data_IF_440206563061
#
_entry.id   IF_440206563061
#
_cell.length_a   1.000
_cell.length_b   1.000
_cell.length_c   1.000
_cell.angle_alpha   90.00
_cell.angle_beta   90.00
_cell.angle_gamma   90.00
#
_symmetry.space_group_name_H-M   'P 1'
#
loop_
_entity.id
_entity.type
_entity.pdbx_description
1 polymer ?
#
# COMPACT_ATOMS: atom_id res chain seq x y z
N UNK A 1 -1.59 2.05 -12.13
CA UNK A 1 -2.71 3.45 -12.20
C UNK A 1 -2.66 3.24 -14.05
N UNK A 2 -3.92 3.76 -14.04
CA UNK A 2 -4.01 3.97 -15.78
C UNK A 2 -4.55 5.89 -15.98
N UNK A 3 -4.48 5.91 -16.93
CA UNK A 3 -4.39 7.48 -17.19
C UNK A 3 -5.78 7.97 -17.02
N UNK A 4 -6.69 7.28 -16.93
CA UNK A 4 -7.90 7.24 -16.89
C UNK A 4 -8.19 7.42 -15.27
N UNK A 5 -7.24 6.97 -14.77
CA UNK A 5 -7.44 6.36 -13.01
C UNK A 5 -7.05 7.82 -12.77
N UNK A 6 -5.75 8.46 -13.43
CA UNK A 6 -5.36 10.02 -13.10
C UNK A 6 -6.16 11.09 -12.95
N UNK A 7 -7.24 10.71 -14.20
CA UNK A 7 -7.83 11.93 -14.79
C UNK A 7 -9.35 12.47 -13.16
N UNK A 8 -9.65 11.11 -12.95
CA UNK A 8 -10.84 10.92 -11.74
C UNK A 8 -10.00 11.62 -10.74
N UNK A 9 -8.31 11.58 -10.50
CA UNK A 9 -8.34 12.28 -8.95
C UNK A 9 -7.78 14.03 -9.29
N UNK A 10 -7.53 14.12 -10.65
CA UNK A 10 -7.34 15.74 -10.95
C UNK A 10 -7.69 16.98 -10.21
N UNK A 11 -9.21 16.32 -10.26
CA UNK A 11 -10.05 17.62 -9.18
C UNK A 11 -10.07 17.39 -7.72
N UNK A 12 -9.63 16.09 -7.32
CA UNK A 12 -9.40 15.88 -5.69
C UNK A 12 -7.88 16.45 -5.43
N UNK A 13 -7.10 16.30 -6.44
CA UNK A 13 -5.53 16.90 -6.15
C UNK A 13 -5.35 18.22 -6.49
N UNK A 14 -6.18 19.34 -6.61
CA UNK A 14 -6.13 20.91 -6.35
C UNK A 14 -5.84 21.08 -5.21
N UNK A 15 -6.29 20.59 -3.73
CA UNK A 15 -6.09 20.60 -2.60
C UNK A 15 -4.77 20.57 -2.31
N UNK A 16 -4.00 19.61 -2.94
CA UNK A 16 -2.77 19.19 -2.57
C UNK A 16 -1.57 19.50 -3.26
N UNK A 17 -2.22 20.31 -4.49
CA UNK A 17 -1.17 21.06 -5.48
C UNK A 17 -1.20 22.63 -4.97
N UNK A 18 -2.18 23.46 -4.27
CA UNK A 18 -2.22 24.36 -3.83
C UNK A 18 -1.90 24.24 -2.72
N UNK A 19 -1.72 23.48 -2.10
CA UNK A 19 -0.80 23.66 -0.15
C UNK A 19 0.54 23.83 -0.12
N UNK A 20 0.34 24.86 0.76
CA UNK A 20 1.33 25.36 1.53
C UNK A 20 2.44 23.87 2.79
N UNK A 21 3.42 24.69 2.83
CA UNK A 21 4.11 23.36 3.87
C UNK A 21 3.44 23.69 5.27
N UNK A 22 2.48 24.66 5.95
CA UNK A 22 1.79 24.58 6.98
C UNK A 22 1.02 24.14 6.99
N UNK A 23 0.10 24.00 5.27
CA UNK A 23 -1.02 23.29 5.11
C UNK A 23 -1.03 21.44 5.15
N UNK A 24 0.30 21.65 4.87
CA UNK A 24 0.86 19.68 4.90
C UNK A 24 1.27 19.76 6.50
N UNK A 25 2.00 20.48 7.47
CA UNK A 25 2.10 20.31 8.91
C UNK A 25 0.95 19.89 9.63
N UNK A 26 -0.15 20.68 9.24
CA UNK A 26 -1.72 20.41 9.65
C UNK A 26 -1.92 19.73 9.63
N UNK A 27 -1.99 19.32 8.47
CA UNK A 27 -2.42 17.60 8.27
C UNK A 27 -1.65 16.18 8.42
N UNK A 28 -0.36 16.33 8.76
CA UNK A 28 0.25 15.35 9.17
C UNK A 28 0.41 15.40 10.86
N UNK A 29 -0.46 16.56 11.75
CA UNK A 29 -0.40 16.77 12.70
C UNK A 29 -1.77 15.96 12.92
N UNK A 30 -2.87 16.65 12.40
CA UNK A 30 -4.53 16.34 12.37
C UNK A 30 -3.92 14.26 12.23
N UNK A 31 -3.51 13.55 11.66
CA UNK A 31 -3.56 12.65 11.04
C UNK A 31 -4.13 12.44 9.66
N UNK A 32 -4.91 13.83 9.26
CA UNK A 32 -5.38 13.55 7.80
C UNK A 32 -5.01 12.73 6.75
N UNK A 33 -3.57 13.07 6.71
CA UNK A 33 -2.77 11.75 5.75
C UNK A 33 -1.63 11.74 6.01
N UNK A 34 -1.23 10.26 6.11
CA UNK A 34 -0.23 9.19 6.73
C UNK A 34 1.14 10.34 6.51
N UNK A 35 1.96 10.11 7.50
CA UNK A 35 3.60 11.00 7.77
C UNK A 35 4.11 10.53 6.26
N UNK A 36 4.35 9.35 5.64
CA UNK A 36 4.89 9.13 4.51
C UNK A 36 4.25 9.55 3.42
N UNK A 37 2.85 10.02 3.09
CA UNK A 37 2.12 10.89 2.21
C UNK A 37 2.21 12.31 2.22
N UNK A 38 2.44 13.12 3.74
CA UNK A 38 3.06 14.31 3.61
C UNK A 38 4.46 14.10 3.44
N UNK A 39 5.21 13.49 3.73
CA UNK A 39 6.45 13.95 3.39
C UNK A 39 6.95 13.45 1.78
N UNK A 40 5.92 12.70 0.69
CA UNK A 40 6.07 12.81 -0.68
C UNK A 40 5.76 14.40 -0.97
N UNK A 41 4.76 14.40 -0.36
CA UNK A 41 4.13 16.23 -0.85
C UNK A 41 4.82 16.86 -1.11
N UNK A 42 5.60 17.24 0.31
CA UNK A 42 7.10 18.37 0.00
C UNK A 42 7.82 18.05 -0.61
N UNK A 43 8.09 16.98 -1.37
CA UNK A 43 8.88 17.22 -2.42
C UNK A 43 7.86 16.97 -3.62
N UNK A 44 6.96 17.48 -4.10
CA UNK A 44 6.22 17.52 -5.21
C UNK A 44 7.19 18.63 -6.37
N UNK A 45 7.34 18.61 -7.62
CA UNK A 45 7.80 19.22 -8.50
C UNK A 45 7.62 20.67 -8.71
N UNK A 46 8.24 21.44 -9.18
CA UNK A 46 7.95 23.02 -9.87
C UNK A 46 6.83 22.91 -10.96
N UNK A 47 7.36 22.26 -11.97
CA UNK A 47 6.54 21.82 -12.16
C UNK A 47 5.09 21.52 -12.49
N UNK A 48 3.82 22.66 -12.96
CA UNK A 48 2.46 22.39 -12.71
C UNK A 48 2.09 20.89 -13.07
N UNK A 49 2.28 20.59 -14.40
CA UNK A 49 1.61 19.14 -15.11
C UNK A 49 2.11 18.12 -14.92
N UNK A 50 3.38 18.10 -14.14
CA UNK A 50 4.30 16.85 -13.01
C UNK A 50 3.47 17.18 -11.75
N UNK A 51 3.66 18.43 -11.06
CA UNK A 51 3.03 18.51 -9.91
C UNK A 51 1.88 18.08 -9.66
N UNK A 52 0.82 18.25 -10.29
CA UNK A 52 -0.68 17.41 -10.74
C UNK A 52 -0.54 15.99 -10.82
N UNK A 53 0.29 15.67 -11.59
CA UNK A 53 0.46 13.81 -12.01
C UNK A 53 0.72 13.84 -11.07
N UNK A 54 2.28 13.69 -10.17
CA UNK A 54 2.41 13.28 -8.70
C UNK A 54 1.31 13.83 -7.61
N UNK A 55 1.06 14.60 -7.64
CA UNK A 55 -0.43 14.80 -6.45
C UNK A 55 -1.33 13.76 -6.40
N UNK A 56 -1.73 13.25 -7.94
CA UNK A 56 -2.38 12.27 -8.29
C UNK A 56 -1.90 10.77 -7.71
N UNK A 57 -0.39 10.59 -7.97
CA UNK A 57 -0.12 9.35 -7.38
C UNK A 57 -0.28 9.65 -6.13
N UNK A 58 0.03 10.52 -5.31
CA UNK A 58 0.51 10.90 -3.47
C UNK A 58 -1.63 10.25 -3.40
N UNK A 59 -2.06 11.28 -3.95
CA UNK A 59 -3.70 10.69 -3.12
C UNK A 59 -4.14 9.51 -3.57
N UNK A 60 -3.57 8.80 -4.72
CA UNK A 60 -3.91 7.42 -4.88
C UNK A 60 -3.38 6.49 -3.98
N UNK A 61 -2.22 6.82 -3.62
CA UNK A 61 -1.09 5.90 -2.66
C UNK A 61 -2.22 6.37 -1.32
N UNK A 62 -2.55 7.45 -0.63
CA UNK A 62 -3.11 7.80 0.57
C UNK A 62 -4.86 6.55 0.47
N UNK A 63 -5.29 6.78 -0.63
CA UNK A 63 -6.50 6.15 -0.48
C UNK A 63 -6.15 4.66 -0.23
N UNK A 64 -5.22 4.08 -0.98
CA UNK A 64 -4.66 2.54 -0.71
C UNK A 64 -4.56 2.01 0.63
N UNK A 65 -3.96 3.43 1.18
CA UNK A 65 -3.23 3.11 2.49
C UNK A 65 -4.54 3.12 3.43
N UNK A 66 -5.31 3.70 3.02
CA UNK A 66 -6.64 4.02 4.14
C UNK A 66 -7.84 2.78 3.66
N UNK A 67 -7.77 2.19 2.67
CA UNK A 67 -8.39 0.74 2.65
C UNK A 67 -7.42 0.20 3.24
N UNK A 68 -6.31 -0.61 2.77
CA UNK A 68 -5.40 -1.39 3.58
C UNK A 68 -5.47 -1.06 5.03
N UNK A 69 -5.23 -0.16 5.86
CA UNK A 69 -6.32 0.37 7.08
C UNK A 69 -7.56 -0.48 7.56
N UNK A 70 -8.07 -0.33 6.98
CA UNK A 70 -9.79 -1.08 7.03
C UNK A 70 -9.87 -2.55 6.43
N UNK A 71 -9.01 -2.76 5.10
CA UNK A 71 -9.10 -4.25 5.36
C UNK A 71 -8.66 -5.41 5.98
N UNK A 72 -8.48 -5.12 6.98
CA UNK A 72 -8.10 -5.74 8.27
C UNK A 72 -8.85 -6.26 9.15
N UNK A 73 -9.96 -5.61 9.32
CA UNK A 73 -11.05 -6.13 9.42
C UNK A 73 -12.23 -7.34 8.50
N UNK A 74 -12.66 -8.23 9.67
CA UNK A 74 -13.17 -9.40 9.07
C UNK A 74 -14.26 -9.57 8.02
N UNK A 75 -14.74 -7.89 8.19
CA UNK A 75 -15.89 -7.79 6.91
C UNK A 75 -15.62 -5.86 6.76
N UNK A 76 -15.73 -5.96 5.65
CA UNK A 76 -15.90 -4.13 5.18
C UNK A 76 -17.27 -3.68 5.36
N UNK A 77 -17.95 -3.96 6.24
CA UNK A 77 -19.15 -3.65 6.58
C UNK A 77 -19.43 -2.46 6.98
N UNK A 78 -19.23 -0.82 5.55
CA UNK A 78 -19.60 0.26 5.85
C UNK A 78 -18.68 0.67 4.81
N UNK A 79 -18.40 2.21 4.69
CA UNK A 79 -17.35 2.32 4.39
C UNK A 79 -15.79 2.34 4.03
N UNK A 80 -15.28 1.56 2.99
CA UNK A 80 -14.07 1.22 3.31
C UNK A 80 -12.82 2.17 2.73
N UNK A 81 -12.94 3.28 2.38
CA UNK A 81 -12.53 4.71 1.68
C UNK A 81 -12.82 5.63 2.75
N UNK A 82 -12.09 6.51 2.48
CA UNK A 82 -12.23 7.73 2.86
C UNK A 82 -13.65 8.29 2.26
N UNK A 83 -14.17 9.51 2.48
CA UNK A 83 -15.63 10.38 1.85
C UNK A 83 -15.34 10.63 0.42
N UNK A 84 -14.08 11.11 0.32
CA UNK A 84 -13.86 12.03 -0.43
C UNK A 84 -13.42 11.21 -1.66
N UNK A 85 -12.74 9.71 -1.78
CA UNK A 85 -12.55 8.87 -3.04
C UNK A 85 -13.10 8.54 -4.05
N UNK A 86 -13.04 8.94 -4.90
CA UNK A 86 -13.74 9.13 -6.27
C UNK A 86 -14.29 7.14 -6.18
N UNK A 87 -15.55 7.28 -6.65
CA UNK A 87 -16.90 6.15 -6.34
C UNK A 87 -15.93 4.87 -7.33
N UNK A 88 -15.58 4.91 -8.48
CA UNK A 88 -15.47 4.68 -9.68
C UNK A 88 -13.89 3.96 -9.02
N UNK A 89 -12.78 4.59 -8.44
CA UNK A 89 -11.63 4.48 -7.64
C UNK A 89 -11.88 3.27 -6.82
N UNK A 90 -13.12 3.55 -5.70
CA UNK A 90 -13.50 2.32 -4.92
C UNK A 90 -13.94 0.86 -5.38
N UNK A 91 -15.03 1.41 -6.23
CA UNK A 91 -15.49 0.28 -6.86
C UNK A 91 -14.18 -0.93 -7.69
N UNK A 92 -13.38 -0.31 -8.54
CA UNK A 92 -12.61 -0.78 -9.03
C UNK A 92 -11.23 -1.42 -7.81
N UNK A 93 -10.64 -0.75 -6.64
CA UNK A 93 -9.71 -1.49 -5.57
C UNK A 93 -11.04 -2.59 -5.28
N UNK A 94 -11.98 -2.78 -4.48
CA UNK A 94 -13.06 -3.33 -4.29
C UNK A 94 -12.99 -4.98 -5.20
N UNK A 95 -13.32 -4.77 -6.40
CA UNK A 95 -13.06 -5.49 -7.71
C UNK A 95 -11.56 -6.49 -7.24
N UNK A 96 -10.99 -5.73 -7.35
CA UNK A 96 -9.10 -5.97 -7.15
C UNK A 96 -8.82 -6.68 -6.28
N UNK A 97 -8.99 -6.22 -4.98
CA UNK A 97 -8.88 -6.53 -3.81
C UNK A 97 -9.69 -7.37 -2.57
N UNK A 98 -10.91 -6.89 -2.78
CA UNK A 98 -12.03 -7.74 -2.39
C UNK A 98 -12.62 -8.89 -2.70
N UNK A 99 -13.14 -9.77 -2.10
CA UNK A 99 -13.80 -10.88 -2.46
C UNK A 99 -15.61 -10.43 -2.09
N UNK A 100 -16.66 -10.08 -2.96
CA UNK A 100 -17.89 -9.86 -2.42
C UNK A 100 -18.23 -11.40 -2.06
N UNK A 101 -19.26 -10.97 -0.69
CA UNK A 101 -19.38 -12.27 -0.13
C UNK A 101 -21.52 -11.57 -0.17
N UNK A 102 -22.01 -12.31 -1.06
CA UNK A 102 -23.66 -12.00 -0.92
C UNK A 102 -24.55 -12.95 0.29
N UNK A 103 -24.46 -12.46 1.16
CA UNK A 103 -25.71 -13.28 1.94
C UNK A 103 -26.77 -13.44 1.16
N UNK A 104 -27.30 -14.96 1.27
CA UNK A 104 -28.23 -15.35 0.37
C UNK A 104 -29.50 -15.27 1.12
N UNK A 105 -29.92 -14.87 2.34
CA UNK A 105 -30.99 -14.42 3.47
C UNK A 105 -31.35 -13.16 3.86
N UNK A 106 -29.89 -12.84 4.05
CA UNK A 106 -30.21 -11.40 4.08
C UNK A 106 -30.12 -10.37 2.70
N UNK A 107 -29.76 -10.58 1.82
CA UNK A 107 -29.43 -9.96 0.76
C UNK A 107 -28.74 -8.52 0.26
N UNK A 108 -28.00 -8.78 1.95
CA UNK A 108 -26.45 -7.94 2.19
C UNK A 108 -25.50 -7.96 1.31
N UNK A 109 -24.59 -7.33 0.57
CA UNK A 109 -23.38 -7.64 0.12
C UNK A 109 -22.49 -7.34 1.10
N UNK A 110 -21.37 -7.94 1.46
CA UNK A 110 -20.05 -7.65 2.43
C UNK A 110 -18.81 -8.64 1.58
N UNK A 111 -17.77 -6.99 1.60
CA UNK A 111 -16.55 -7.80 1.35
C UNK A 111 -15.59 -8.12 2.18
N UNK A 112 -14.81 -8.88 1.52
CA UNK A 112 -13.85 -9.74 2.77
C UNK A 112 -12.25 -9.48 1.83
N UNK A 113 -11.26 -9.02 2.47
CA UNK A 113 -9.97 -8.70 2.15
C UNK A 113 -9.31 -10.27 2.35
N UNK A 114 -9.13 -11.54 1.79
CA UNK A 114 -8.54 -12.32 2.30
C UNK A 114 -7.11 -11.96 2.35
N UNK A 115 -5.94 -12.97 2.98
CA UNK A 115 -4.83 -12.94 3.18
C UNK A 115 -3.74 -12.36 1.66
N UNK A 116 -4.55 -13.12 0.94
CA UNK A 116 -3.71 -13.42 -0.45
C UNK A 116 -3.71 -11.95 -1.46
N UNK A 117 -4.83 -11.50 -1.29
CA UNK A 117 -5.12 -10.24 -2.11
C UNK A 117 -4.77 -8.70 -0.66
N UNK A 118 -5.12 -9.40 0.22
CA UNK A 118 -4.16 -8.41 1.28
C UNK A 118 -2.43 -8.09 0.54
N UNK A 119 -2.08 -9.25 0.74
CA UNK A 119 -0.32 -9.02 0.23
C UNK A 119 -0.49 -8.62 -0.85
N UNK A 120 -1.15 -8.83 -1.83
CA UNK A 120 -1.39 -8.26 -3.81
C UNK A 120 -1.70 -6.69 -3.31
N UNK A 121 -2.30 -6.22 -2.29
CA UNK A 121 -2.59 -4.89 -1.95
C UNK A 121 -1.31 -4.18 -1.16
N UNK A 122 -0.84 -4.86 -0.47
CA UNK A 122 0.67 -4.19 0.36
C UNK A 122 1.58 -4.05 -0.98
N UNK A 123 1.97 -5.67 -1.97
CA UNK A 123 2.69 -4.73 -3.26
C UNK A 123 2.96 -4.15 -4.04
N UNK A 124 1.58 -3.60 -4.20
CA UNK A 124 1.08 -2.38 -5.04
C UNK A 124 1.49 -1.33 -4.23
N UNK A 125 1.33 -1.39 -3.00
CA UNK A 125 1.45 -0.07 -2.38
C UNK A 125 2.98 0.30 -2.12
N UNK A 126 3.77 -1.11 -2.64
CA UNK A 126 4.85 -0.85 -2.13
C UNK A 126 6.05 -0.08 -3.23
N UNK A 127 5.09 -0.60 -4.64
CA UNK A 127 5.68 -0.12 -5.71
C UNK A 127 5.08 1.19 -6.27
N UNK A 128 3.74 1.45 -5.40
CA UNK A 128 3.82 2.91 -5.83
C UNK A 128 5.02 3.79 -4.72
N UNK A 129 5.29 3.19 -3.68
CA UNK A 129 6.26 4.35 -2.99
C UNK A 129 7.73 4.21 -3.58
N UNK A 130 7.80 2.66 -4.44
CA UNK A 130 9.20 2.71 -5.34
C UNK A 130 9.60 4.39 -6.15
N UNK A 131 7.77 4.43 -7.22
CA UNK A 131 8.12 4.90 -7.79
C UNK A 131 8.15 6.50 -7.60
N UNK A 132 7.71 6.65 -6.49
CA UNK A 132 7.62 8.13 -5.68
C UNK A 132 8.50 8.60 -5.43
N UNK A 133 9.74 7.38 -4.63
CA UNK A 133 11.14 7.80 -3.52
C UNK A 133 12.14 7.31 -4.99
N UNK A 134 12.16 7.07 -6.52
CA UNK A 134 12.99 7.32 -7.24
C UNK A 134 13.57 6.21 -7.44
N UNK A 135 13.02 5.06 -6.61
CA UNK A 135 13.06 3.45 -6.64
C UNK A 135 14.19 3.48 -5.27
N UNK A 136 14.28 3.80 -4.49
CA UNK A 136 14.99 4.36 -3.23
C UNK A 136 13.77 4.37 -2.12
N UNK A 137 13.19 3.58 -1.26
CA UNK A 137 12.39 3.50 -0.21
C UNK A 137 12.99 3.62 1.40
N UNK A 138 12.64 4.27 2.47
CA UNK A 138 12.70 3.99 4.01
C UNK A 138 11.33 3.30 3.89
N UNK A 139 11.84 1.86 4.48
CA UNK A 139 10.74 0.66 5.01
C UNK A 139 10.50 1.29 6.18
N UNK A 140 11.08 1.84 7.27
CA UNK A 140 10.49 2.21 8.42
C UNK A 140 9.12 3.00 8.64
N UNK A 141 9.68 4.27 7.75
CA UNK A 141 9.02 5.32 7.08
C UNK A 141 7.39 4.61 6.45
N UNK A 142 7.74 3.79 5.97
CA UNK A 142 6.52 3.37 4.92
C UNK A 142 5.39 2.24 6.12
N UNK A 143 6.12 1.38 6.74
CA UNK A 143 5.73 0.60 7.55
C UNK A 143 4.48 1.84 8.51
N UNK A 144 5.68 2.50 8.94
CA UNK A 144 4.83 3.26 10.23
C UNK A 144 3.46 3.65 9.43
N UNK A 145 3.58 4.30 8.04
CA UNK A 145 2.24 4.87 7.59
C UNK A 145 1.06 3.79 7.52
N UNK A 146 1.49 2.49 7.36
CA UNK A 146 0.98 1.29 6.97
C UNK A 146 0.45 1.00 8.26
N UNK A 147 0.78 1.35 9.57
CA UNK A 147 0.07 1.09 10.55
C UNK A 147 0.70 -0.31 11.24
N UNK A 148 0.47 -1.14 12.69
CA UNK A 148 0.79 -2.03 13.25
C UNK A 148 0.56 -3.17 12.54
N UNK A 149 -0.03 -3.20 11.57
CA UNK A 149 -1.17 -4.68 10.82
C UNK A 149 -0.05 -5.43 10.42
N UNK A 150 1.02 -4.70 9.86
CA UNK A 150 2.42 -6.13 8.85
C UNK A 150 3.34 -6.51 9.30
N UNK A 151 4.06 -6.11 10.59
CA UNK A 151 5.43 -6.25 10.57
C UNK A 151 6.70 -6.32 9.92
N UNK A 152 7.71 -5.39 10.53
CA UNK A 152 8.63 -4.89 9.45
C UNK A 152 9.21 -6.37 8.59
N UNK A 153 9.65 -7.22 9.28
CA UNK A 153 10.27 -8.61 8.65
C UNK A 153 9.30 -9.01 7.20
N UNK A 154 8.37 -9.05 7.13
CA UNK A 154 6.67 -9.09 5.93
C UNK A 154 7.23 -8.34 5.06
N UNK A 155 7.03 -7.26 5.76
CA UNK A 155 7.24 -5.70 4.52
C UNK A 155 8.80 -6.17 4.01
N UNK A 156 9.81 -5.99 4.70
CA UNK A 156 11.28 -6.59 4.02
C UNK A 156 11.24 -7.92 3.04
N UNK A 157 10.25 -8.57 3.36
CA UNK A 157 10.28 -10.27 2.52
C UNK A 157 9.47 -9.31 1.40
N UNK A 158 8.66 -8.57 1.53
CA UNK A 158 7.36 -8.17 0.47
C UNK A 158 9.00 -7.21 -0.67
N UNK A 159 9.46 -6.37 -0.42
CA UNK A 159 10.67 -5.34 -0.99
C UNK A 159 11.54 -6.39 -1.44
N UNK A 160 12.32 -7.42 -0.96
CA UNK A 160 13.12 -8.64 -1.65
C UNK A 160 12.16 -9.35 -2.54
N UNK A 161 11.32 -9.57 -2.70
CA UNK A 161 10.57 -10.07 -3.39
C UNK A 161 10.70 -9.70 -4.78
N UNK A 162 10.22 -8.56 -4.53
CA UNK A 162 10.19 -7.02 -5.81
C UNK A 162 11.67 -6.97 -6.25
N UNK A 163 12.62 -7.96 -5.61
CA UNK A 163 14.05 -7.46 -6.03
C UNK A 163 14.63 -6.39 -6.03
N UNK A 164 14.37 -5.74 -4.37
CA UNK A 164 14.99 -4.54 -4.25
C UNK A 164 16.02 -4.83 -3.30
N UNK A 165 17.05 -4.45 -3.00
CA UNK A 165 18.24 -4.61 -2.30
C UNK A 165 17.89 -3.92 -1.02
N UNK A 166 18.13 -4.16 0.22
CA UNK A 166 17.63 -4.24 1.53
C UNK A 166 19.14 -3.69 2.08
N UNK A 167 19.57 -2.42 2.28
CA UNK A 167 20.77 -1.86 3.17
C UNK A 167 19.75 -1.27 4.58
N UNK A 168 20.78 -1.85 6.01
CA UNK A 168 20.53 -0.91 6.85
C UNK A 168 21.65 0.63 7.10
N UNK A 169 20.49 1.50 7.38
CA UNK A 169 21.49 2.66 7.12
C UNK A 169 20.97 3.25 8.79
N UNK A 170 21.99 3.31 9.76
CA UNK A 170 22.01 3.31 11.21
C UNK A 170 20.78 2.84 11.48
N UNK A 171 19.67 3.43 12.12
CA UNK A 171 18.47 2.98 12.73
C UNK A 171 16.97 2.34 11.61
N UNK A 172 17.43 2.55 10.31
CA UNK A 172 16.36 2.19 9.51
C UNK A 172 16.68 1.83 8.72
N UNK A 173 15.50 0.36 7.43
CA UNK A 173 16.04 0.19 6.91
C UNK A 173 15.63 0.16 5.24
N UNK A 174 16.17 0.66 4.46
CA UNK A 174 16.47 1.69 2.74
C UNK A 174 16.30 0.36 2.07
N UNK A 175 15.11 0.34 1.19
CA UNK A 175 15.08 -0.81 -0.54
C UNK A 175 15.65 -0.02 -1.21
N UNK A 176 16.09 -0.45 -2.04
CA UNK A 176 17.06 0.05 -2.91
C UNK A 176 16.28 -1.11 -4.56
N UNK A 177 15.14 -0.57 -5.40
CA UNK A 177 15.78 -1.18 -6.52
C UNK A 177 16.88 -0.81 -7.51
N UNK A 178 18.01 -1.89 -7.78
CA UNK A 178 18.96 -1.23 -8.52
C UNK A 178 19.03 -2.18 -10.12
N UNK A 179 19.43 -1.80 -11.14
CA UNK A 179 19.54 -2.53 -12.67
C UNK A 179 20.82 -3.41 -12.94
N UNK A 180 20.78 -4.18 -13.32
CA UNK A 180 19.77 -5.36 -13.40
C UNK A 180 18.97 -5.90 -12.39
N UNK A 181 18.04 -5.89 -12.60
CA UNK A 181 16.28 -6.49 -11.45
C UNK A 181 17.09 -7.81 -10.85
N UNK A 182 17.48 -7.65 -9.52
CA UNK A 182 17.65 -8.73 -9.09
C UNK A 182 16.78 -10.34 -8.73
N UNK A 183 16.96 -10.94 -9.16
CA UNK A 183 15.67 -12.58 -9.57
C UNK A 183 15.70 -12.56 -8.16
N UNK A 184 14.45 -12.70 -7.58
CA UNK A 184 13.70 -13.22 -6.04
C UNK A 184 14.36 -14.64 -6.50
N UNK A 185 14.89 -14.50 -4.51
CA UNK A 185 15.44 -15.70 -4.18
C UNK A 185 14.23 -16.57 -3.95
N UNK A 186 13.85 -17.22 -4.63
CA UNK A 186 12.93 -18.44 -4.36
C UNK A 186 13.05 -19.22 -3.52
N UNK A 187 12.43 -19.01 -2.26
CA UNK A 187 12.51 -20.05 -0.61
C UNK A 187 11.99 -21.42 -1.43
N UNK A 188 13.05 -22.45 -2.04
CA UNK A 188 12.39 -23.85 -1.75
C UNK A 188 11.61 -24.09 -0.30
N UNK A 189 10.42 -24.13 -0.68
CA UNK A 189 9.76 -24.30 0.37
C UNK A 189 8.62 -25.76 -0.59
N UNK A 190 9.36 -26.64 -1.21
CA UNK A 190 8.90 -27.71 -1.58
C UNK A 190 9.77 -29.11 -0.76
N UNK A 191 9.98 -29.11 0.39
CA UNK A 191 9.80 -30.47 0.85
C UNK A 191 8.45 -31.01 1.36
N UNK A 192 7.62 -31.43 0.82
CA UNK A 192 6.63 -32.16 0.89
C UNK A 192 6.93 -33.53 1.89
N UNK A 193 6.46 -33.78 2.75
CA UNK A 193 6.96 -34.31 4.14
C UNK A 193 7.56 -35.80 3.51
N UNK A 194 8.37 -36.71 4.74
CA UNK A 194 8.46 -37.50 5.49
C UNK A 194 9.39 -37.53 6.54
N UNK A 195 8.48 -37.29 7.41
CA UNK A 195 8.78 -38.09 8.91
C UNK A 195 7.50 -38.26 10.04
N UNK A 196 7.11 -39.01 9.87
CA UNK A 196 6.08 -39.71 10.91
C UNK A 196 6.88 -41.18 12.16
N UNK A 197 7.65 -41.06 12.35
CA UNK A 197 7.85 -41.96 13.25
C UNK A 197 6.78 -42.28 14.58
N UNK A 198 5.51 -43.39 14.02
CA UNK A 198 4.78 -43.24 15.27
C UNK A 198 5.93 -44.57 15.93
N UNK A 199 6.62 -44.17 17.56
CA UNK A 199 6.82 -44.84 18.61
C UNK A 199 5.46 -46.12 19.71
N UNK A 200 5.40 -47.07 18.67
CA UNK A 200 4.83 -47.94 19.73
C UNK A 200 5.71 -48.19 20.85
N UNK A 201 5.00 -48.08 22.07
CA UNK A 201 5.43 -48.57 22.99
C UNK A 201 4.55 -50.04 23.31
N UNK A 202 4.96 -51.12 23.76
CA UNK A 202 4.75 -52.35 24.26
C UNK A 202 5.06 -52.06 25.37
#
# INVERSE_FOLDING_TARGET
LNENDLLLLNDKCSQIVDSTKDDIQKWSKEGTYASFVCDQMKKLPIDHTERVKCASKILYLHYLIAFFKRSIFKRLSGKPFPDDAPRALQDKALRVYAIANINERTRKQDNTVPPRLRLKLTAHICILALYMCRFTVDIDSLRLSLGSSIALSKLQDIFTELGCKIIKVANTSVATLETPINKPKLKDSLSLGSNRKRKRTT
#
